data_IF_319714499671
#
_entry.id   IF_319714499671
#
_cell.length_a   1.000
_cell.length_b   1.000
_cell.length_c   1.000
_cell.angle_alpha   90.00
_cell.angle_beta   90.00
_cell.angle_gamma   90.00
#
_symmetry.space_group_name_H-M   'P 1'
#
loop_
_entity.id
_entity.type
_entity.pdbx_description
1 polymer ?
#
# COMPACT_ATOMS: atom_id res chain seq x y z
N UNK A 1 -22.69 1.59 -2.73
CA UNK A 1 -20.85 1.39 -2.66
C UNK A 1 -19.92 0.30 -2.90
N UNK A 2 -20.89 -1.00 -2.98
CA UNK A 2 -20.38 -2.24 -3.66
C UNK A 2 -19.60 -1.96 -5.07
N UNK A 3 -20.09 -0.83 -6.07
CA UNK A 3 -18.70 -1.26 -7.36
C UNK A 3 -18.30 -0.43 -6.77
N UNK A 4 -17.63 1.05 -6.37
CA UNK A 4 -16.50 1.09 -5.94
C UNK A 4 -15.13 0.24 -5.44
N UNK A 5 -15.57 -1.03 -5.02
CA UNK A 5 -14.57 -2.05 -4.47
C UNK A 5 -14.33 -2.58 -5.81
N UNK A 6 -15.38 -3.42 -6.31
CA UNK A 6 -15.35 -4.16 -7.35
C UNK A 6 -14.58 -3.57 -8.58
N UNK A 7 -14.79 -2.05 -8.70
CA UNK A 7 -14.15 -1.22 -10.07
C UNK A 7 -12.59 -1.22 -9.77
N UNK A 8 -12.41 -0.96 -8.26
CA UNK A 8 -11.16 -0.64 -7.80
C UNK A 8 -10.60 -2.59 -8.09
N UNK A 9 -10.61 -3.49 -7.74
CA UNK A 9 -10.09 -4.75 -7.63
C UNK A 9 -10.07 -5.43 -9.43
N UNK A 10 -10.49 -4.49 -10.06
CA UNK A 10 -10.54 -4.78 -11.76
C UNK A 10 -9.17 -3.87 -11.93
N UNK A 11 -9.84 -2.69 -10.89
CA UNK A 11 -8.14 -1.85 -11.54
C UNK A 11 -7.25 -2.28 -11.36
N UNK A 12 -6.28 -2.70 -10.08
CA UNK A 12 -5.57 -3.27 -9.96
C UNK A 12 -5.40 -4.94 -10.48
N UNK A 13 -5.99 -5.85 -11.11
CA UNK A 13 -5.94 -6.28 -11.77
C UNK A 13 -5.28 -6.44 -12.93
N UNK A 14 -6.05 -5.06 -13.61
CA UNK A 14 -5.26 -5.11 -15.37
C UNK A 14 -4.14 -3.64 -15.25
N UNK A 15 -4.18 -2.81 -14.43
CA UNK A 15 -2.83 -2.54 -14.10
C UNK A 15 -1.98 -1.97 -12.60
N UNK A 16 -1.24 -2.11 -11.72
CA UNK A 16 -1.20 -1.95 -10.35
C UNK A 16 -0.52 -0.59 -10.59
N UNK A 17 -1.67 0.50 -10.94
CA UNK A 17 -1.29 2.10 -10.34
C UNK A 17 -1.17 2.39 -9.10
N UNK A 18 -0.23 3.15 -8.81
CA UNK A 18 -0.32 3.70 -7.36
C UNK A 18 -1.52 4.13 -6.71
N UNK A 19 -2.49 5.07 -7.65
CA UNK A 19 -3.66 5.25 -7.43
C UNK A 19 -4.37 4.66 -6.96
N UNK A 20 -4.73 3.46 -7.42
CA UNK A 20 -5.71 2.37 -7.15
C UNK A 20 -5.46 2.19 -5.99
N UNK A 21 -4.13 1.76 -5.48
CA UNK A 21 -3.54 1.81 -4.42
C UNK A 21 -4.26 2.75 -2.99
N UNK A 22 -4.22 3.83 -3.32
CA UNK A 22 -4.22 5.13 -2.57
C UNK A 22 -5.81 4.90 -2.09
N UNK A 23 -6.89 4.82 -3.28
CA UNK A 23 -8.25 4.69 -3.37
C UNK A 23 -8.88 3.35 -2.63
N UNK A 24 -7.68 2.47 -3.20
CA UNK A 24 -8.50 1.02 -2.18
C UNK A 24 -8.32 1.33 -0.20
N UNK A 25 -6.70 2.11 -0.30
CA UNK A 25 -6.51 1.83 1.47
C UNK A 25 -7.23 3.06 2.03
N UNK A 26 -7.83 3.97 1.37
CA UNK A 26 -8.77 5.32 1.51
C UNK A 26 -10.27 4.61 1.71
N UNK A 27 -10.61 3.98 1.10
CA UNK A 27 -11.74 3.05 1.29
C UNK A 27 -11.69 2.36 2.15
N UNK A 28 -10.60 1.44 2.94
CA UNK A 28 -10.82 0.50 3.51
C UNK A 28 -10.59 1.12 4.89
N UNK A 29 -9.57 2.23 5.45
CA UNK A 29 -10.01 2.74 6.69
C UNK A 29 -11.16 3.74 6.66
N UNK A 30 -11.74 4.08 5.96
CA UNK A 30 -13.05 5.25 5.58
C UNK A 30 -14.30 3.97 5.89
N UNK A 31 -14.11 2.47 5.63
CA UNK A 31 -15.81 1.95 5.79
C UNK A 31 -15.62 1.02 7.16
N UNK A 32 -14.47 1.20 7.91
CA UNK A 32 -14.59 0.55 9.30
C UNK A 32 -15.22 -1.22 9.46
N UNK A 33 -14.47 -1.67 8.10
CA UNK A 33 -15.15 -2.82 8.03
C UNK A 33 -14.47 -3.96 7.81
N UNK A 34 -13.82 -4.73 9.41
CA UNK A 34 -12.76 -5.82 9.46
C UNK A 34 -13.30 -6.82 8.38
N UNK A 35 -14.33 -7.46 7.76
CA UNK A 35 -14.30 -8.55 6.72
C UNK A 35 -13.90 -8.37 5.82
N UNK A 36 -14.39 -6.94 5.28
CA UNK A 36 -13.91 -6.36 3.84
C UNK A 36 -12.26 -6.14 4.08
N UNK A 37 -11.90 -4.92 4.98
CA UNK A 37 -10.29 -5.34 5.47
C UNK A 37 -9.38 -6.85 5.22
N UNK A 38 -10.06 -7.55 6.04
CA UNK A 38 -10.00 -9.10 6.21
C UNK A 38 -9.51 -10.07 4.70
N UNK A 39 -10.82 -10.15 3.79
CA UNK A 39 -11.17 -10.49 2.70
C UNK A 39 -10.01 -9.86 1.54
N UNK A 40 -9.76 -8.57 1.82
CA UNK A 40 -8.83 -7.43 0.98
C UNK A 40 -7.12 -7.97 1.07
N UNK A 41 -6.87 -8.39 2.06
CA UNK A 41 -5.72 -8.54 2.67
C UNK A 41 -5.63 -10.20 2.53
N UNK A 42 -6.34 -11.20 2.18
CA UNK A 42 -6.43 -12.60 2.05
C UNK A 42 -6.15 -12.40 0.37
N UNK A 43 -6.96 -11.97 -0.29
CA UNK A 43 -6.80 -11.80 -2.26
C UNK A 43 -5.61 -11.37 -2.09
N UNK A 44 -4.98 -10.09 -1.77
CA UNK A 44 -3.51 -9.73 -2.23
C UNK A 44 -2.61 -10.07 -1.73
N UNK A 45 -2.54 -11.37 -0.30
CA UNK A 45 -1.21 -12.05 -0.31
C UNK A 45 -1.29 -13.32 -1.60
N UNK A 46 -2.72 -14.04 -1.64
CA UNK A 46 -2.73 -14.45 -2.95
C UNK A 46 -2.25 -14.52 -4.19
N UNK A 47 -2.51 -12.87 -4.63
CA UNK A 47 -2.08 -12.13 -5.80
C UNK A 47 -0.38 -11.78 -5.78
N UNK A 48 -0.17 -11.82 -4.48
CA UNK A 48 1.87 -11.79 -4.97
C UNK A 48 2.40 -13.23 -4.59
N UNK A 49 1.26 -14.08 -3.60
CA UNK A 49 1.97 -15.73 -3.89
C UNK A 49 1.91 -16.21 -5.47
N UNK A 50 1.11 -15.60 -6.53
CA UNK A 50 0.91 -15.49 -7.59
C UNK A 50 1.66 -15.30 -8.87
N UNK A 51 2.53 -14.23 -8.13
CA UNK A 51 3.30 -13.19 -8.90
C UNK A 51 2.38 -11.98 -9.75
N UNK A 52 1.63 -11.70 -9.36
CA UNK A 52 0.26 -10.92 -10.45
C UNK A 52 0.45 -9.68 -9.26
N UNK A 53 0.72 -9.59 -7.87
CA UNK A 53 1.04 -8.59 -7.34
C UNK A 53 2.45 -8.16 -6.90
N UNK A 54 3.19 -6.82 -6.46
CA UNK A 54 3.85 -6.58 -6.17
C UNK A 54 4.32 -6.71 -4.24
N UNK A 55 5.57 -6.67 -3.80
CA UNK A 55 5.28 -6.57 -2.68
C UNK A 55 4.97 -5.28 -1.85
N UNK A 56 5.19 -4.26 -2.40
CA UNK A 56 4.93 -3.27 -1.66
C UNK A 56 3.29 -2.69 -1.76
N UNK A 57 2.38 -2.91 -2.84
CA UNK A 57 1.08 -3.36 -2.68
C UNK A 57 0.56 -4.19 -1.24
N UNK A 58 1.25 -5.35 -0.67
CA UNK A 58 0.84 -5.74 -0.03
C UNK A 58 0.92 -4.74 1.38
N UNK A 59 1.85 -4.25 1.49
CA UNK A 59 2.42 -3.24 2.43
C UNK A 59 1.30 -2.12 2.28
N UNK A 60 0.93 -1.36 1.75
CA UNK A 60 -0.34 -0.44 1.27
C UNK A 60 -1.41 -1.13 2.19
N UNK A 61 -1.89 -2.25 1.87
CA UNK A 61 -2.79 -2.77 2.86
C UNK A 61 -3.05 -2.99 4.12
N UNK A 62 -1.40 -3.52 4.62
CA UNK A 62 -1.56 -2.97 6.12
C UNK A 62 -1.13 -2.10 6.37
N UNK A 63 -0.97 -1.40 5.52
CA UNK A 63 -0.71 0.01 5.95
C UNK A 63 -2.69 1.22 6.67
N UNK A 64 -2.95 0.86 5.32
CA UNK A 64 -4.43 0.99 5.36
C UNK A 64 -5.14 0.19 6.39
N UNK A 65 -4.63 -0.86 7.06
CA UNK A 65 -5.20 -1.44 8.34
C UNK A 65 -5.10 -1.00 9.56
N UNK A 66 -3.61 -0.13 9.74
CA UNK A 66 -3.08 0.32 10.78
C UNK A 66 -1.87 -0.65 11.29
N UNK A 67 -1.72 -1.72 10.51
CA UNK A 67 -0.76 -2.66 11.02
C UNK A 67 0.32 -2.53 10.66
N UNK A 68 1.22 -1.11 11.29
CA UNK A 68 2.32 -0.89 10.61
C UNK A 68 3.49 -1.51 10.65
N UNK A 69 3.92 -2.41 11.54
CA UNK A 69 4.86 -3.52 11.70
C UNK A 69 5.28 -4.35 10.61
N UNK A 70 3.70 -4.71 10.15
CA UNK A 70 4.26 -6.12 8.94
C UNK A 70 4.27 -4.95 7.57
N UNK A 71 3.36 -3.67 7.55
CA UNK A 71 3.80 -2.91 6.66
C UNK A 71 4.94 -2.82 6.06
N UNK A 72 5.66 -2.23 7.08
CA UNK A 72 7.28 -2.14 7.08
C UNK A 72 7.81 -3.23 6.59
N UNK A 73 7.59 -4.56 7.18
CA UNK A 73 8.52 -5.84 6.92
C UNK A 73 8.05 -6.08 5.09
N UNK A 74 6.87 -5.76 4.53
CA UNK A 74 6.64 -5.69 3.49
C UNK A 74 7.46 -4.80 2.54
N UNK A 75 7.46 -3.46 3.06
CA UNK A 75 8.37 -2.31 2.28
C UNK A 75 9.49 -2.97 2.69
N UNK A 76 10.35 -3.67 3.48
CA UNK A 76 11.76 -4.57 3.23
C UNK A 76 11.68 -5.38 1.99
N UNK A 77 10.85 -6.28 2.12
CA UNK A 77 10.65 -7.39 0.98
C UNK A 77 10.37 -6.56 -0.41
N UNK A 78 9.53 -5.26 -0.25
CA UNK A 78 9.67 -4.87 -1.86
C UNK A 78 11.24 -3.78 -1.91
N UNK A 79 11.80 -3.31 -1.22
CA UNK A 79 13.33 -2.96 -1.13
C UNK A 79 13.98 -4.09 -1.95
N UNK A 80 13.90 -5.35 -1.39
CA UNK A 80 14.74 -6.50 -1.66
C UNK A 80 14.34 -7.04 -3.43
N UNK A 81 13.24 -6.61 -3.58
CA UNK A 81 12.78 -7.34 -4.77
C UNK A 81 12.66 -6.10 -5.77
N UNK A 82 13.43 -4.50 -5.37
CA UNK A 82 13.37 -3.70 -6.06
C UNK A 82 12.17 -3.19 -6.75
N UNK A 83 11.16 -3.49 -6.28
CA UNK A 83 9.52 -2.64 -7.03
C UNK A 83 9.45 -1.67 -7.42
N UNK A 84 9.55 -1.33 -8.74
CA UNK A 84 9.90 -0.17 -9.35
C UNK A 84 8.22 0.65 -9.23
N UNK A 85 7.22 0.49 -8.20
CA UNK A 85 6.27 0.89 -7.56
C UNK A 85 6.34 1.99 -6.07
N UNK A 86 7.51 1.40 -5.75
CA UNK A 86 8.17 2.24 -4.38
C UNK A 86 8.25 3.87 -4.94
N UNK A 87 8.51 4.18 -5.86
CA UNK A 87 9.04 5.46 -6.27
C UNK A 87 8.01 6.39 -5.91
N UNK A 88 6.49 5.45 -6.26
CA UNK A 88 5.21 6.57 -5.71
C UNK A 88 5.02 6.26 -4.17
N UNK A 89 5.63 6.39 -3.12
CA UNK A 89 5.27 6.23 -2.02
C UNK A 89 4.97 7.51 -0.99
N UNK A 90 5.53 8.76 -1.94
CA UNK A 90 4.76 10.17 -1.64
C UNK A 90 3.86 10.46 -2.24
N UNK A 91 3.25 9.62 -3.59
CA UNK A 91 1.89 10.14 -4.02
C UNK A 91 0.66 9.93 -2.98
N UNK A 92 0.88 9.58 -1.59
CA UNK A 92 -0.22 9.22 -0.80
C UNK A 92 -0.33 10.26 -0.10
N UNK A 93 -1.67 10.88 0.50
CA UNK A 93 -2.22 11.98 1.24
C UNK A 93 -1.58 11.69 2.26
N UNK A 94 -0.36 12.70 2.94
CA UNK A 94 -0.59 12.58 4.41
C UNK A 94 -1.18 12.81 5.17
N UNK A 95 -2.17 13.12 5.24
CA UNK A 95 -3.53 13.86 6.09
C UNK A 95 -4.49 11.71 6.55
N UNK A 96 -3.92 11.08 4.93
CA UNK A 96 -4.89 9.56 5.10
C UNK A 96 -4.31 8.94 5.59
N UNK A 97 -2.49 9.25 6.19
CA UNK A 97 -1.63 8.01 6.80
C UNK A 97 -0.83 8.10 7.83
N UNK A 98 -0.69 7.81 8.92
CA UNK A 98 0.36 7.97 10.18
C UNK A 98 1.82 7.90 9.58
N UNK A 99 1.70 6.56 8.86
CA UNK A 99 3.53 6.34 8.69
C UNK A 99 4.15 7.33 8.24
N UNK A 100 3.79 8.84 7.91
CA UNK A 100 4.59 9.93 7.22
C UNK A 100 4.97 10.23 8.69
N UNK A 101 4.31 10.06 10.36
CA UNK A 101 5.25 10.42 11.32
C UNK A 101 6.03 9.14 11.76
N UNK A 102 6.14 8.22 11.33
CA UNK A 102 6.89 7.04 11.63
C UNK A 102 8.68 6.81 11.16
N UNK A 103 9.64 6.94 11.74
CA UNK A 103 11.09 7.38 11.65
C UNK A 103 11.45 6.17 10.70
N UNK A 104 10.86 5.09 10.56
CA UNK A 104 11.42 4.09 9.73
C UNK A 104 10.85 4.37 8.25
N UNK A 105 9.44 5.23 8.23
CA UNK A 105 9.35 5.68 6.75
C UNK A 105 10.52 6.71 5.86
N UNK A 106 10.93 7.36 6.88
CA UNK A 106 11.89 8.73 6.41
C UNK A 106 12.81 7.65 5.85
N UNK A 107 13.57 6.97 6.38
CA UNK A 107 14.47 5.87 6.72
C UNK A 107 14.78 5.15 5.11
N UNK A 108 13.02 4.52 5.11
CA UNK A 108 12.52 3.98 3.56
C UNK A 108 13.03 4.90 2.93
N UNK A 109 12.21 5.85 2.52
CA UNK A 109 12.38 6.97 1.66
C UNK A 109 13.71 7.44 0.96
N UNK A 110 14.47 7.47 2.35
CA UNK A 110 16.06 7.68 2.02
C UNK A 110 16.47 6.75 1.08
N UNK A 111 16.67 5.07 1.71
CA UNK A 111 16.70 4.29 0.72
C UNK A 111 16.52 4.27 -0.62
N UNK A 112 15.67 4.05 -0.96
CA UNK A 112 15.10 4.08 -2.41
C UNK A 112 14.94 5.29 -3.07
N UNK A 113 15.91 6.25 -2.57
CA UNK A 113 16.69 7.54 -3.29
C UNK A 113 15.79 9.08 -3.62
N UNK A 114 14.67 8.71 -2.93
CA UNK A 114 13.95 9.87 -2.70
C UNK A 114 14.04 10.62 -1.11
N UNK A 115 15.05 11.76 -1.33
CA UNK A 115 15.20 12.76 -0.57
C UNK A 115 14.20 13.37 0.20
N UNK A 116 14.36 13.45 1.71
CA UNK A 116 13.49 14.89 2.05
C UNK A 116 13.33 16.07 1.37
N UNK A 117 12.51 16.61 0.56
CA UNK A 117 11.93 18.02 0.19
C UNK A 117 11.33 18.53 1.55
N UNK A 118 13.22 18.90 1.68
CA UNK A 118 12.79 20.47 2.54
C UNK A 118 11.58 21.28 2.18
N UNK A 119 11.14 21.13 3.22
CA UNK A 119 9.82 22.13 3.88
C UNK A 119 8.74 21.99 2.81
#
# INVERSE_FOLDING_TARGET
MQGAKLALERSIAVEPRPLAYTSLCALLSMMGDEEGKNAQLTEILRLYELKRAPAVTVAYIFLALGEFDEAFRWFEKALENRDGEMLFMRAWPRWLNPVYDDPRFTDLLRRIGLPDQER
#
